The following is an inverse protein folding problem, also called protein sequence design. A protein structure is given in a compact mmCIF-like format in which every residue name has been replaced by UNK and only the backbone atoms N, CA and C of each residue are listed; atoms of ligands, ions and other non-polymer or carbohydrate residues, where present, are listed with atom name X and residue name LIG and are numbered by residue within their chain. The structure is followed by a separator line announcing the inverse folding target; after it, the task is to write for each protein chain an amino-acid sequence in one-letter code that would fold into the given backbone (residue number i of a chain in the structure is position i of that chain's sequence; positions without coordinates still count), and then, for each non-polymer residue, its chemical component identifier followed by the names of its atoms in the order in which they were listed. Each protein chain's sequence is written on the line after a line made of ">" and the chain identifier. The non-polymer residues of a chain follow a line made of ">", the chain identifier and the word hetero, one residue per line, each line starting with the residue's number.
data_IF_491852254569
#
_entry.id   IF_491852254569
#
_cell.length_a   1.000
_cell.length_b   1.000
_cell.length_c   1.000
_cell.angle_alpha   90.00
_cell.angle_beta   90.00
_cell.angle_gamma   90.00
#
_symmetry.space_group_name_H-M   'P 1'
#
loop_
_entity.id
_entity.type
_entity.pdbx_description
1 polymer ?
#
# COMPACT_ATOMS: atom_id res chain seq x y z
N UNK A 1 4.83 -2.29 12.26
CA UNK A 1 6.08 -2.03 12.57
C UNK A 1 6.41 -1.03 11.07
N UNK A 2 6.59 -1.04 10.00
CA UNK A 2 6.60 -0.51 8.98
C UNK A 2 5.51 0.32 8.33
N UNK A 3 4.02 -0.06 8.01
CA UNK A 3 3.16 0.84 8.12
C UNK A 3 3.20 1.87 8.54
N UNK A 4 3.09 1.73 10.06
CA UNK A 4 2.94 3.02 10.73
C UNK A 4 4.36 3.46 10.53
N UNK A 5 5.57 3.46 10.90
CA UNK A 5 6.45 3.74 10.48
C UNK A 5 7.24 4.97 9.45
N UNK A 6 5.94 4.31 8.39
CA UNK A 6 6.12 4.66 6.96
C UNK A 6 5.23 6.29 6.70
N UNK A 7 4.33 6.11 7.57
CA UNK A 7 3.08 7.29 7.99
C UNK A 7 3.67 8.12 8.78
N UNK A 8 4.38 7.42 10.04
CA UNK A 8 4.45 8.76 11.07
C UNK A 8 6.19 9.66 10.46
N UNK A 9 6.61 8.55 9.11
CA UNK A 9 7.94 9.74 8.87
C UNK A 9 7.36 10.92 8.49
N UNK A 10 6.28 11.20 7.69
CA UNK A 10 5.87 12.17 7.14
C UNK A 10 5.77 13.83 8.47
N UNK A 11 5.73 13.00 9.74
CA UNK A 11 5.75 14.13 10.66
C UNK A 11 6.91 14.79 10.95
N UNK A 12 8.04 14.62 10.66
CA UNK A 12 9.57 15.31 10.63
C UNK A 12 9.74 15.62 9.36
N UNK A 13 8.63 15.75 8.29
CA UNK A 13 9.41 16.08 6.94
C UNK A 13 10.22 14.68 5.89
N UNK A 14 10.47 13.15 7.02
CA UNK A 14 10.41 12.61 5.80
C UNK A 14 9.93 11.53 5.17
N UNK A 15 9.22 12.21 4.00
CA UNK A 15 8.50 11.94 3.36
C UNK A 15 9.11 11.07 1.80
N UNK A 16 9.91 10.86 1.92
CA UNK A 16 10.86 9.97 0.82
C UNK A 16 11.49 8.87 1.70
N UNK A 17 10.71 8.02 2.24
CA UNK A 17 11.08 6.94 3.39
C UNK A 17 11.15 5.65 2.29
N UNK A 18 12.44 4.47 2.22
CA UNK A 18 12.31 3.45 2.05
C UNK A 18 12.10 2.49 3.13
N UNK A 19 11.36 1.74 3.12
CA UNK A 19 12.27 0.06 3.77
C UNK A 19 12.63 -0.63 3.52
N UNK A 20 12.94 -1.67 4.39
CA UNK A 20 13.35 -2.86 3.15
C UNK A 20 12.27 -4.17 2.80
N UNK A 21 12.07 -4.11 1.92
CA UNK A 21 10.61 -5.13 1.40
C UNK A 21 11.59 -6.54 1.74
N UNK A 22 10.65 -7.24 2.47
CA UNK A 22 11.01 -8.39 3.17
C UNK A 22 12.25 -8.78 4.09
N UNK A 23 12.72 -7.44 4.84
CA UNK A 23 13.15 -7.30 5.92
C UNK A 23 14.44 -7.70 5.33
N UNK A 24 15.90 -6.81 5.99
CA UNK A 24 17.51 -6.62 6.05
C UNK A 24 17.90 -8.11 6.38
N UNK A 25 17.73 -8.36 7.23
CA UNK A 25 18.19 -9.11 8.83
C UNK A 25 17.38 -9.35 9.59
N UNK A 26 18.29 -10.49 10.02
CA UNK A 26 17.97 -11.38 11.36
C UNK A 26 16.57 -11.65 11.63
N UNK A 27 16.05 -11.84 10.14
CA UNK A 27 14.34 -12.62 10.00
C UNK A 27 14.92 -13.94 9.81
N UNK A 28 13.73 -14.89 9.01
CA UNK A 28 13.52 -16.01 8.56
C UNK A 28 12.61 -15.83 7.65
N UNK A 29 12.90 -16.54 6.76
CA UNK A 29 11.95 -16.76 5.45
C UNK A 29 9.84 -16.89 5.71
N UNK A 30 9.32 -15.88 5.79
CA UNK A 30 8.67 -16.14 5.04
C UNK A 30 7.48 -15.77 4.20
N UNK A 31 6.98 -16.58 3.26
CA UNK A 31 7.15 -16.01 1.53
C UNK A 31 5.09 -15.72 1.52
N UNK A 32 4.39 -15.76 2.61
CA UNK A 32 3.13 -14.88 2.54
C UNK A 32 3.84 -13.75 3.22
N UNK A 33 4.57 -13.28 4.23
CA UNK A 33 4.75 -12.24 4.64
C UNK A 33 5.42 -11.25 3.91
N UNK A 34 6.58 -12.06 2.63
CA UNK A 34 7.07 -11.58 1.71
C UNK A 34 6.11 -11.04 0.50
N UNK A 35 5.14 -11.56 0.65
CA UNK A 35 4.21 -10.59 -0.44
C UNK A 35 3.63 -10.10 -0.18
N UNK A 36 2.79 -10.02 1.51
CA UNK A 36 2.48 -8.58 1.77
C UNK A 36 2.98 -7.24 1.76
N UNK A 37 4.60 -7.73 2.02
CA UNK A 37 5.31 -6.87 2.25
C UNK A 37 5.66 -5.90 0.70
N UNK A 38 5.45 -6.79 0.04
CA UNK A 38 5.45 -6.46 -1.83
C UNK A 38 4.26 -5.23 -1.56
N UNK A 39 3.09 -5.96 -1.52
CA UNK A 39 1.51 -4.64 -1.52
C UNK A 39 1.59 -3.96 -0.48
N UNK A 40 2.73 -3.89 0.88
CA UNK A 40 3.11 -2.24 1.38
C UNK A 40 3.89 -1.76 0.61
N UNK A 41 4.96 -2.25 -0.37
CA UNK A 41 5.81 -1.99 -1.21
C UNK A 41 5.59 -1.14 -2.17
N UNK A 42 4.09 -1.24 -2.77
CA UNK A 42 3.67 -1.10 -3.80
C UNK A 42 2.65 0.64 -3.73
N UNK A 43 2.83 0.45 -2.34
CA UNK A 43 2.02 1.97 -1.56
C UNK A 43 2.93 2.56 -0.60
N UNK A 44 3.99 2.45 -0.81
CA UNK A 44 5.14 3.28 -0.22
C UNK A 44 6.00 3.97 -0.88
N UNK A 45 6.35 5.51 -0.46
CA UNK A 45 7.46 6.41 -1.36
C UNK A 45 8.05 5.78 -2.03
N UNK A 46 9.11 4.81 -1.83
CA UNK A 46 10.10 4.49 -2.49
C UNK A 46 9.71 2.94 -2.24
N UNK A 47 9.56 1.91 -3.63
CA UNK A 47 9.72 0.28 -3.68
C UNK A 47 11.06 0.01 -3.75
N UNK A 48 11.69 -0.59 -2.79
CA UNK A 48 12.82 -0.87 -2.85
C UNK A 48 13.08 -2.70 -2.17
N UNK A 49 13.50 -3.49 -2.68
CA UNK A 49 13.84 -4.76 -2.48
C UNK A 49 15.32 -4.72 -1.60
N UNK A 50 15.30 -5.20 -0.66
CA UNK A 50 16.56 -5.21 -0.43
C UNK A 50 17.22 -6.60 0.95
N UNK A 51 18.27 -7.24 1.18
CA UNK A 51 18.28 -8.00 1.49
C UNK A 51 19.82 -7.84 2.08
N UNK A 52 20.55 -8.82 2.97
CA UNK A 52 22.01 -9.23 2.98
C UNK A 52 22.44 -9.77 1.76
N UNK A 53 24.04 -9.78 1.39
CA UNK A 53 24.89 -10.44 0.40
C UNK A 53 24.81 -12.15 0.13
N UNK A 54 24.13 -12.77 1.17
CA UNK A 54 23.64 -14.39 1.19
C UNK A 54 22.67 -14.60 0.23
N UNK A 55 23.21 -15.36 -1.39
CA UNK A 55 22.35 -15.92 -2.28
C UNK A 55 20.95 -16.34 -1.47
N UNK A 56 21.02 -16.78 -0.02
CA UNK A 56 19.73 -17.22 0.26
C UNK A 56 18.75 -16.23 1.16
N UNK A 57 18.65 -15.34 0.81
CA UNK A 57 18.20 -14.43 1.41
C UNK A 57 17.39 -13.25 0.31
N UNK A 58 17.48 -14.07 -1.13
CA UNK A 58 17.11 -13.37 -2.48
C UNK A 58 15.63 -13.33 -1.93
N UNK A 59 14.93 -11.54 -2.19
CA UNK A 59 13.89 -11.10 -2.48
C UNK A 59 12.94 -10.87 -3.84
N UNK A 60 13.85 -11.28 -4.51
CA UNK A 60 12.99 -10.62 -6.42
C UNK A 60 12.11 -12.63 -6.51
N UNK A 61 11.01 -11.96 -7.11
CA UNK A 61 9.43 -12.43 -7.63
C UNK A 61 9.90 -14.22 -8.50
N UNK A 62 11.61 -14.33 -8.66
CA UNK A 62 11.39 -15.88 -9.46
C UNK A 62 12.53 -16.59 -8.02
N UNK A 63 12.55 -15.96 -6.83
CA UNK A 63 12.44 -16.91 -6.23
C UNK A 63 11.50 -17.50 -5.37
N UNK A 64 10.35 -17.17 -5.42
CA UNK A 64 9.04 -17.80 -4.97
C UNK A 64 8.22 -18.60 -5.98
N UNK A 65 7.17 -18.92 -5.63
CA UNK A 65 6.17 -20.00 -6.67
C UNK A 65 4.98 -19.57 -6.23
N UNK A 66 4.01 -20.74 -6.98
CA UNK A 66 2.54 -19.83 -6.91
C UNK A 66 1.79 -18.85 -6.60
N UNK A 67 1.35 -18.97 -5.79
CA UNK A 67 0.34 -17.88 -5.75
C UNK A 67 1.02 -16.35 -5.35
N UNK A 68 2.38 -16.71 -3.93
CA UNK A 68 2.95 -15.90 -3.71
C UNK A 68 3.87 -15.02 -4.46
N UNK A 69 4.51 -15.91 -5.54
CA UNK A 69 5.15 -15.19 -6.95
C UNK A 69 4.02 -14.21 -7.41
N UNK A 70 2.90 -14.74 -8.38
CA UNK A 70 1.39 -14.58 -8.77
C UNK A 70 1.45 -12.77 -8.36
N UNK A 71 1.65 -12.78 -6.47
CA UNK A 71 0.97 -11.55 -5.96
C UNK A 71 2.62 -10.61 -5.83
N UNK A 72 3.31 -11.31 -5.93
CA UNK A 72 4.46 -10.00 -5.71
C UNK A 72 4.71 -9.59 -6.97
N UNK A 73 4.19 -10.51 -8.55
CA UNK A 73 4.57 -9.89 -9.88
C UNK A 73 3.36 -9.02 -9.93
N UNK A 74 2.49 -9.26 -9.75
CA UNK A 74 1.23 -8.25 -9.50
C UNK A 74 1.38 -6.97 -9.18
N UNK A 75 1.80 -7.04 -8.11
CA UNK A 75 2.31 -5.88 -6.95
C UNK A 75 3.49 -4.99 -7.74
N UNK A 76 4.12 -5.61 -8.40
CA UNK A 76 5.08 -4.94 -8.85
C UNK A 76 4.81 -3.73 -10.03
N UNK A 77 3.86 -4.34 -10.99
CA UNK A 77 2.94 -4.15 -11.84
C UNK A 77 2.22 -3.24 -11.73
N UNK A 78 1.46 -2.83 -10.29
CA UNK A 78 0.32 -2.30 -10.02
C UNK A 78 1.63 -1.17 -9.69
N UNK A 79 2.72 -1.20 -9.07
CA UNK A 79 3.45 -0.16 -8.70
C UNK A 79 3.65 0.82 -10.43
N UNK A 80 3.81 0.13 -11.34
CA UNK A 80 4.14 0.38 -12.25
C UNK A 80 3.45 1.52 -13.15
N UNK A 81 1.90 0.79 -13.32
CA UNK A 81 0.77 1.63 -13.49
C UNK A 81 0.18 2.34 -13.13
N UNK A 82 0.65 2.74 -11.08
CA UNK A 82 0.30 4.02 -10.84
C UNK A 82 1.33 5.04 -11.12
N UNK A 83 2.48 4.95 -11.67
CA UNK A 83 3.55 5.77 -12.04
C UNK A 83 2.76 7.57 -12.86
N UNK A 84 1.72 7.17 -13.20
CA UNK A 84 1.76 8.49 -13.35
C UNK A 84 0.59 9.62 -11.86
N UNK A 85 0.18 8.83 -11.28
CA UNK A 85 -0.31 9.08 -9.98
C UNK A 85 0.47 9.56 -8.95
N UNK A 86 1.64 8.69 -9.16
CA UNK A 86 2.73 8.82 -8.03
C UNK A 86 3.69 10.22 -8.20
N UNK A 87 3.51 10.02 -9.73
CA UNK A 87 4.20 11.63 -10.38
C UNK A 87 3.72 12.72 -10.02
N UNK A 88 2.04 13.05 -10.04
CA UNK A 88 1.70 13.97 -9.78
C UNK A 88 1.85 14.20 -8.63
N UNK A 89 1.23 13.20 -7.65
CA UNK A 89 1.52 13.43 -6.17
C UNK A 89 3.05 13.88 -5.59
N UNK A 90 4.33 13.53 -6.37
CA UNK A 90 5.31 14.22 -6.30
C UNK A 90 5.62 15.32 -7.14
N UNK A 91 4.48 15.96 -7.74
CA UNK A 91 4.92 17.22 -8.32
C UNK A 91 4.31 18.07 -6.51
N UNK A 92 3.07 17.13 -7.06
CA UNK A 92 2.54 18.18 -5.38
C UNK A 92 3.26 18.45 -4.01
N UNK A 93 3.86 17.12 -3.75
CA UNK A 93 5.15 17.34 -2.55
C UNK A 93 6.27 18.39 -2.85
N UNK A 94 6.50 18.31 -4.25
CA UNK A 94 7.39 19.11 -4.36
C UNK A 94 7.15 20.86 -4.18
N UNK A 95 6.03 21.20 -4.85
CA UNK A 95 5.21 22.27 -4.12
C UNK A 95 5.05 22.96 -2.81
N UNK A 96 3.94 21.75 -2.48
CA UNK A 96 3.51 22.37 -0.90
C UNK A 96 3.86 21.92 0.07
N UNK A 97 5.08 20.84 -0.45
CA UNK A 97 5.54 20.17 0.81
C UNK A 97 4.67 18.71 1.41
N UNK A 98 3.18 18.61 0.67
CA UNK A 98 2.91 17.79 1.11
C UNK A 98 3.46 15.84 0.89
N UNK A 99 3.58 15.40 1.78
CA UNK A 99 4.07 13.62 1.62
C UNK A 99 3.13 12.95 0.80
N UNK A 100 3.78 12.04 0.15
CA UNK A 100 3.00 11.01 -0.58
C UNK A 100 2.17 10.16 0.51
N UNK A 101 2.60 9.76 1.35
CA UNK A 101 1.96 9.16 2.43
C UNK A 101 1.62 10.13 3.69
N UNK A 102 0.83 9.90 4.09
CA UNK A 102 -0.19 10.57 5.28
C UNK A 102 -0.95 9.66 6.58
N UNK A 103 -0.63 10.16 7.38
CA UNK A 103 -0.80 9.74 8.33
C UNK A 103 -2.40 9.49 8.52
N UNK A 104 -3.30 9.01 9.25
CA UNK A 104 -5.21 9.21 9.00
C UNK A 104 -5.55 10.88 9.85
N UNK A 105 -4.59 10.84 11.28
CA UNK A 105 -5.18 11.85 11.98
C UNK A 105 -4.73 13.60 10.88
N UNK A 106 -3.95 13.68 9.90
CA UNK A 106 -3.17 14.71 9.49
C UNK A 106 -4.66 15.43 8.59
N UNK A 107 -5.31 14.62 7.85
CA UNK A 107 -6.93 15.31 7.80
C UNK A 107 -8.30 15.35 8.65
N UNK A 108 -8.10 14.52 9.66
CA UNK A 108 -9.34 14.67 10.65
C UNK A 108 -8.46 14.68 12.02
N UNK A 109 -7.78 15.57 12.34
CA UNK A 109 -7.18 15.95 13.29
C UNK A 109 -7.84 15.75 14.93
N UNK A 110 -9.19 16.12 14.35
CA UNK A 110 -9.86 16.19 15.27
C UNK A 110 -10.97 15.30 15.73
N UNK A 111 -10.86 14.00 14.78
CA UNK A 111 -11.40 12.97 15.27
C UNK A 111 -10.74 11.28 15.84
N UNK A 112 -10.60 10.78 16.91
CA UNK A 112 -10.20 9.99 17.75
C UNK A 112 -9.99 8.98 16.92
N UNK A 113 -10.66 8.33 16.37
CA UNK A 113 -10.95 7.05 15.23
C UNK A 113 -9.76 7.13 14.46
N UNK A 114 -9.46 8.35 14.57
CA UNK A 114 -8.03 8.95 12.94
C UNK A 114 -6.63 7.71 13.64
N UNK A 115 -6.24 7.95 15.07
CA UNK A 115 -5.41 7.80 16.01
C UNK A 115 -5.46 6.37 16.17
N UNK A 116 -6.15 5.72 16.22
CA UNK A 116 -6.77 4.21 16.60
C UNK A 116 -6.63 3.50 15.51
N UNK A 117 -6.11 3.73 14.13
CA UNK A 117 -5.25 2.82 13.16
C UNK A 117 -4.35 2.68 12.81
N UNK A 118 -3.25 2.63 13.62
CA UNK A 118 -1.51 3.05 13.65
C UNK A 118 -1.40 2.47 11.94
N UNK A 119 -1.19 1.63 11.38
CA UNK A 119 -1.28 0.77 10.26
C UNK A 119 -1.69 1.46 8.78
N UNK A 120 -3.28 2.14 9.39
CA UNK A 120 -3.68 2.54 7.94
C UNK A 120 -3.12 3.99 7.43
N UNK A 121 -2.63 4.31 5.81
CA UNK A 121 -2.60 5.94 5.46
C UNK A 121 -3.11 6.58 4.76
N UNK A 122 -2.98 7.44 4.06
CA UNK A 122 -3.63 8.32 2.49
C UNK A 122 -2.89 8.13 2.14
N UNK A 123 -2.65 7.58 1.29
CA UNK A 123 -1.64 7.50 0.00
C UNK A 123 -2.04 8.39 -0.94
N UNK A 124 -1.60 9.50 -1.48
CA UNK A 124 -1.66 10.52 -2.10
C UNK A 124 -3.22 11.46 -1.23
N UNK A 125 -3.78 11.67 -2.68
CA UNK A 125 -5.57 12.96 -2.32
C UNK A 125 -6.23 11.67 -2.08
N UNK A 126 -6.29 10.59 -3.33
CA UNK A 126 -7.34 9.84 -3.34
C UNK A 126 -7.83 8.43 -2.69
N UNK A 127 -6.36 7.94 -2.09
CA UNK A 127 -6.56 6.41 -1.72
C UNK A 127 -6.11 5.87 -0.16
N UNK A 128 -6.45 5.97 0.82
CA UNK A 128 -6.60 4.92 1.76
C UNK A 128 -6.04 3.82 1.82
N UNK A 129 -4.74 3.48 2.21
CA UNK A 129 -4.94 2.03 2.35
C UNK A 129 -4.55 1.61 3.68
N UNK A 130 -4.95 0.08 4.05
CA UNK A 130 -5.15 0.29 5.02
C UNK A 130 -4.06 -2.00 5.30
N UNK A 131 -3.13 -1.86 5.64
CA UNK A 131 -2.15 -3.21 5.02
C UNK A 131 -2.47 -4.62 5.82
N UNK A 132 -2.15 -4.97 5.48
CA UNK A 132 -2.18 -6.63 6.05
C UNK A 132 -1.20 -6.84 6.99
N UNK A 133 -0.87 -6.79 8.04
CA UNK A 133 0.76 -6.74 8.89
C UNK A 133 0.64 -8.22 9.47
N UNK A 134 -0.18 -9.26 10.12
CA UNK A 134 -0.51 -10.23 10.36
C UNK A 134 -0.38 -11.61 9.34
N UNK A 135 0.05 -12.77 9.77
CA UNK A 135 -0.30 -13.75 8.73
C UNK A 135 -1.78 -14.20 8.55
N UNK A 136 -1.83 -14.65 7.42
CA UNK A 136 -3.10 -15.44 7.03
C UNK A 136 -3.72 -16.92 7.74
N UNK A 137 -5.11 -16.07 8.19
CA UNK A 137 -5.72 -17.72 8.90
C UNK A 137 -5.55 -18.78 7.88
N UNK A 138 -5.22 -19.50 9.00
CA UNK A 138 -5.38 -21.09 8.05
C UNK A 138 -6.34 -21.44 7.67
N UNK A 139 -7.45 -21.21 8.14
CA UNK A 139 -8.45 -21.68 7.96
C UNK A 139 -9.53 -21.20 7.14
N UNK A 140 -9.34 -19.42 7.24
CA UNK A 140 -9.58 -18.87 6.44
C UNK A 140 -9.20 -18.45 4.80
N UNK A 141 -7.88 -19.12 4.87
CA UNK A 141 -6.40 -18.71 4.17
C UNK A 141 -6.61 -17.16 3.41
N UNK A 142 -6.91 -16.32 4.82
CA UNK A 142 -6.97 -14.70 4.10
C UNK A 142 -6.66 -13.98 5.24
N UNK A 143 -6.02 -12.97 4.73
CA UNK A 143 -5.07 -12.08 5.42
C UNK A 143 -6.14 -10.92 5.86
N UNK A 144 -6.39 -10.77 7.82
CA UNK A 144 -7.35 -9.43 7.78
C UNK A 144 -6.49 -8.47 8.41
N UNK A 145 -6.85 -7.25 8.57
CA UNK A 145 -6.90 -6.23 9.03
C UNK A 145 -8.42 -5.28 9.31
N UNK A 146 -7.86 -4.67 10.42
CA UNK A 146 -9.67 -3.21 10.38
C UNK A 146 -9.02 -2.15 9.89
N UNK A 147 -9.71 -1.86 9.22
CA UNK A 147 -9.82 -0.29 8.41
C UNK A 147 -10.87 0.58 8.95
N UNK A 148 -10.24 1.97 8.76
CA UNK A 148 -11.51 3.32 9.24
C UNK A 148 -11.78 3.91 8.18
N UNK A 149 -12.82 4.11 7.62
CA UNK A 149 -13.34 4.77 6.61
C UNK A 149 -13.98 6.48 7.05
N UNK A 150 -13.45 7.37 6.95
CA UNK A 150 -13.99 8.44 7.43
C UNK A 150 -14.78 8.76 6.81
N UNK A 151 -15.77 9.75 7.29
CA UNK A 151 -16.97 9.91 6.85
C UNK A 151 -17.05 10.61 5.09
N UNK A 152 -17.80 9.90 4.74
CA UNK A 152 -17.80 9.91 2.84
C UNK A 152 -18.19 8.23 2.26
N UNK A 153 -17.92 8.51 0.79
CA UNK A 153 -18.40 7.25 0.21
C UNK A 153 -16.69 6.23 -0.55
N UNK A 154 -16.68 5.80 -0.47
CA UNK A 154 -15.61 5.05 -0.73
C UNK A 154 -15.86 3.89 -1.85
N UNK A 155 -14.59 3.39 -2.41
CA UNK A 155 -14.83 2.09 -3.22
C UNK A 155 -13.29 1.70 -3.38
N UNK A 156 -13.35 0.47 -2.81
CA UNK A 156 -12.38 -1.05 -3.49
C UNK A 156 -11.69 -0.96 -4.43
N UNK A 157 -10.65 -0.22 -4.36
CA UNK A 157 -9.75 -0.14 -5.16
C UNK A 157 -9.94 -1.38 -6.33
N UNK A 158 -9.96 -2.60 -5.82
CA UNK A 158 -9.58 -3.54 -6.90
C UNK A 158 -10.70 -4.42 -7.52
N UNK A 159 -12.02 -3.88 -7.03
CA UNK A 159 -13.06 -4.88 -7.50
C UNK A 159 -14.46 -3.76 -7.79
N UNK A 160 -14.19 -2.63 -7.10
CA UNK A 160 -14.87 -1.54 -7.26
C UNK A 160 -16.43 -1.44 -6.34
N UNK A 161 -16.22 -2.50 -5.17
CA UNK A 161 -17.01 -2.35 -3.93
C UNK A 161 -17.00 -1.17 -3.42
N UNK A 162 -18.68 -0.62 -3.11
CA UNK A 162 -18.96 0.23 -2.77
C UNK A 162 -19.00 0.41 -1.06
N UNK A 163 -18.54 1.23 -0.75
CA UNK A 163 -18.89 1.31 1.18
C UNK A 163 -19.19 3.14 1.19
N UNK A 164 -20.17 3.00 2.03
CA UNK A 164 -20.90 3.91 2.58
C UNK A 164 -20.03 3.84 4.16
N UNK A 165 -20.19 5.06 4.33
CA UNK A 165 -19.61 5.97 5.97
C UNK A 165 -20.23 7.43 6.24
N UNK A 166 -21.22 6.96 6.81
CA UNK A 166 -22.44 8.05 7.08
C UNK A 166 -22.47 8.73 8.76
N UNK A 167 -21.72 8.12 9.17
CA UNK A 167 -21.62 8.69 10.57
C UNK A 167 -19.78 9.84 10.23
N UNK A 168 -20.22 10.78 11.38
CA UNK A 168 -19.12 12.17 11.27
C UNK A 168 -17.78 11.07 12.09
N UNK A 169 -17.98 10.13 12.99
CA UNK A 169 -17.16 9.41 13.52
C UNK A 169 -16.30 8.54 12.62
N UNK A 170 -16.66 8.18 11.38
CA UNK A 170 -16.31 7.51 10.60
C UNK A 170 -16.82 6.15 10.74
N UNK A 171 -16.34 5.03 9.88
CA UNK A 171 -16.81 3.64 10.63
C UNK A 171 -15.34 2.64 9.97
N UNK A 172 -15.73 1.50 11.24
CA UNK A 172 -14.56 0.60 11.03
C UNK A 172 -15.28 -0.48 10.75
N UNK A 173 -14.64 -1.31 9.51
CA UNK A 173 -14.53 -2.43 8.60
C UNK A 173 -13.40 -3.10 9.27
N UNK A 174 -13.69 -4.52 9.45
CA UNK A 174 -12.95 -5.96 9.72
C UNK A 174 -12.88 -6.19 7.94
N UNK A 175 -11.57 -6.19 7.56
CA UNK A 175 -11.35 -6.85 6.18
C UNK A 175 -10.42 -7.83 6.12
N UNK A 176 -11.13 -8.73 5.09
CA UNK A 176 -10.40 -9.84 4.86
C UNK A 176 -9.78 -9.59 3.50
N UNK A 177 -8.76 -10.04 2.85
CA UNK A 177 -8.04 -10.02 1.75
C UNK A 177 -7.37 -11.75 1.38
N UNK A 178 -7.51 -12.47 0.15
CA UNK A 178 -6.70 -13.48 -0.36
C UNK A 178 -5.22 -12.57 -0.51
N UNK A 179 -4.39 -13.47 -0.41
CA UNK A 179 -3.09 -13.31 -1.19
C UNK A 179 -2.81 -12.09 -1.98
N UNK A 180 -3.91 -11.91 -3.06
CA UNK A 180 -3.46 -11.11 -4.82
C UNK A 180 -3.50 -9.60 -4.01
N UNK A 181 -4.20 -9.70 -3.33
CA UNK A 181 -4.42 -8.16 -2.77
C UNK A 181 -4.77 -7.62 -1.32
N UNK A 182 -4.68 -6.23 -1.17
CA UNK A 182 -4.34 -5.71 0.32
C UNK A 182 -5.91 -4.40 0.32
N UNK A 183 -6.18 -4.27 1.48
CA UNK A 183 -7.55 -3.41 1.57
C UNK A 183 -6.68 -2.06 1.50
N UNK A 184 -6.87 -1.81 0.24
CA UNK A 184 -7.08 0.00 -1.01
C UNK A 184 -8.51 0.75 -0.72
N UNK A 185 -8.51 1.38 -0.75
CA UNK A 185 -10.16 2.20 -0.98
C UNK A 185 -9.86 3.79 -1.61
N UNK A 186 -10.42 3.49 -2.46
CA UNK A 186 -10.60 5.02 -3.43
C UNK A 186 -11.89 6.15 -2.88
N UNK A 187 -11.71 6.91 -2.62
CA UNK A 187 -12.85 8.44 -2.37
C UNK A 187 -13.91 8.11 -3.60
N UNK A 188 -14.57 8.59 -3.62
CA UNK A 188 -15.46 9.15 -3.91
C UNK A 188 -15.42 10.27 -4.88
N UNK A 189 -15.72 9.93 -6.41
CA UNK A 189 -15.34 11.35 -7.33
C UNK A 189 -13.35 11.66 -7.39
N UNK A 190 -13.14 10.81 -6.66
CA UNK A 190 -11.56 10.80 -6.94
C UNK A 190 -10.83 10.62 -8.47
N UNK A 191 -9.57 10.77 -8.80
CA UNK A 191 -8.91 10.64 -10.29
C UNK A 191 -7.68 9.80 -10.33
N UNK A 192 -7.77 8.40 -10.28
CA UNK A 192 -6.35 7.83 -10.11
C UNK A 192 -6.07 7.34 -11.51
N UNK A 193 -5.24 8.11 -11.98
CA UNK A 193 -4.13 7.87 -13.76
C UNK A 193 -4.13 6.52 -13.56
N UNK A 194 -3.74 5.49 -14.30
CA UNK A 194 -3.12 4.98 -14.28
C UNK A 194 -2.30 5.13 -16.13
N UNK A 195 -1.33 4.05 -15.72
CA UNK A 195 -0.80 3.56 -17.09
C UNK A 195 -1.03 2.29 -17.51
N UNK A 196 -1.39 1.98 -18.41
CA UNK A 196 -1.73 0.70 -19.02
C UNK A 196 -0.34 -0.07 -19.53
N UNK A 197 0.07 -0.96 -18.79
CA UNK A 197 1.23 -1.95 -18.83
C UNK A 197 1.26 -2.83 -20.60
N UNK A 198 1.98 -2.72 -21.47
CA UNK A 198 1.95 -3.76 -22.44
C UNK A 198 1.88 -5.09 -22.29
N UNK A 199 1.53 -5.97 -22.79
CA UNK A 199 1.81 -7.33 -22.21
C UNK A 199 2.89 -7.55 -23.15
N UNK A 200 4.20 -7.90 -22.27
CA UNK A 200 5.70 -7.89 -22.50
C UNK A 200 6.73 -6.93 -21.70
N UNK A 201 7.86 -6.96 -22.67
CA UNK A 201 8.68 -6.64 -21.42
C UNK A 201 8.86 -5.34 -20.76
N UNK A 202 8.24 -4.54 -21.71
CA UNK A 202 8.36 -2.92 -21.77
C UNK A 202 7.30 -1.92 -20.78
N UNK A 203 7.40 -2.86 -19.54
CA UNK A 203 6.89 -2.16 -18.10
C UNK A 203 7.51 -0.60 -18.14
N UNK A 204 8.55 -0.41 -18.54
CA UNK A 204 8.91 1.05 -18.29
C UNK A 204 9.00 1.99 -19.45
N UNK A 205 8.28 2.28 -20.86
CA UNK A 205 7.87 2.87 -21.33
C UNK A 205 6.89 3.78 -21.29
N UNK A 206 7.15 4.76 -20.81
CA UNK A 206 6.27 6.09 -20.58
C UNK A 206 5.71 7.05 -21.33
N UNK A 207 5.89 6.26 -22.99
CA UNK A 207 5.55 7.46 -23.50
C UNK A 207 4.35 7.29 -24.03
N UNK A 208 3.03 6.79 -23.00
CA UNK A 208 1.86 6.60 -23.24
C UNK A 208 1.39 6.41 -21.66
N UNK A 209 1.40 7.46 -21.17
CA UNK A 209 1.09 7.44 -19.28
C UNK A 209 -0.31 7.57 -19.14
#
# INVERSE_FOLDING_TARGET
>A
FQPYFTATASNIGYGWWSHDIGGHMCGYRNEHLEARWYQLGTFSPINRLHSSSSPFTGKEPWNFSGDVHAAMVASLRLRHMLLPYLYTMNYRAALDGRPLVEPMYWSEPNNPQAYEVPDEFRFGTELLVAPIVTDDDPTAQRGRTEAWLPQGEWYDFFDGRRYVSDNASGRRLEVWRALDRTPVFAKAGGIIPLQELATGDDVNDLRNP
#
